data_IF_824306600893
#
_entry.id   IF_824306600893
#
_cell.length_a   1.000
_cell.length_b   1.000
_cell.length_c   1.000
_cell.angle_alpha   90.00
_cell.angle_beta   90.00
_cell.angle_gamma   90.00
#
_symmetry.space_group_name_H-M   'P 1'
#
loop_
_entity.id
_entity.type
_entity.pdbx_description
1 polymer ?
#
# COMPACT_ATOMS: atom_id res chain seq x y z
N UNK A 1 6.90 2.56 -0.66
CA UNK A 1 5.73 2.97 -1.48
C UNK A 1 4.94 2.22 -2.51
N UNK A 2 5.65 1.79 -3.74
CA UNK A 2 5.16 0.60 -4.42
C UNK A 2 6.34 -0.47 -4.85
N UNK A 3 7.56 0.59 -5.01
CA UNK A 3 8.63 -0.30 -5.42
C UNK A 3 9.56 -1.13 -4.28
N UNK A 4 9.50 -1.11 -3.03
CA UNK A 4 9.85 -1.98 -1.86
C UNK A 4 8.81 -2.81 -1.48
N UNK A 5 7.26 -2.92 -2.05
CA UNK A 5 6.60 -3.92 -2.11
C UNK A 5 6.11 -4.45 -2.57
N UNK A 6 6.63 -4.02 -3.72
CA UNK A 6 6.76 -5.18 -5.17
C UNK A 6 7.72 -6.15 -5.07
N UNK A 7 9.21 -5.73 -4.36
CA UNK A 7 10.47 -6.10 -4.01
C UNK A 7 10.18 -7.40 -3.16
N UNK A 8 9.27 -6.90 -1.82
CA UNK A 8 9.18 -7.80 -1.07
C UNK A 8 8.03 -9.19 -1.33
N UNK A 9 7.05 -8.52 -2.18
CA UNK A 9 6.15 -9.49 -3.03
C UNK A 9 7.16 -11.05 -3.70
N UNK A 10 8.41 -9.94 -4.48
CA UNK A 10 8.99 -11.38 -5.63
C UNK A 10 10.06 -11.99 -4.39
N UNK A 11 10.27 -11.27 -3.28
CA UNK A 11 11.40 -12.46 -2.19
C UNK A 11 10.47 -13.34 -1.63
N UNK A 12 9.29 -13.00 -1.62
CA UNK A 12 8.83 -14.03 -0.77
C UNK A 12 7.89 -14.83 -1.77
N UNK A 13 7.68 -14.88 -3.22
CA UNK A 13 7.25 -15.52 -4.14
C UNK A 13 9.00 -16.33 -4.58
N UNK A 14 9.77 -16.06 -4.61
CA UNK A 14 11.35 -16.66 -4.90
C UNK A 14 11.43 -17.26 -2.88
N UNK A 15 10.73 -17.68 -1.80
CA UNK A 15 10.93 -18.39 -0.73
C UNK A 15 11.94 -17.63 -0.03
N UNK A 16 12.59 -16.39 -0.24
CA UNK A 16 13.64 -15.90 0.75
C UNK A 16 13.47 -15.35 1.37
N UNK A 17 12.37 -15.29 2.06
CA UNK A 17 12.11 -14.33 3.22
C UNK A 17 11.94 -15.60 4.62
N UNK A 18 12.20 -15.67 5.51
CA UNK A 18 12.48 -16.03 6.52
C UNK A 18 11.03 -16.47 7.30
N UNK A 19 10.28 -14.98 7.32
CA UNK A 19 8.74 -14.63 8.07
C UNK A 19 8.30 -13.68 7.03
N UNK A 20 7.54 -14.14 5.85
CA UNK A 20 6.87 -13.43 4.90
C UNK A 20 5.83 -12.10 5.70
N UNK A 21 5.68 -10.90 5.73
CA UNK A 21 4.43 -10.98 6.16
C UNK A 21 3.06 -11.09 5.74
N UNK A 22 1.57 -10.98 5.96
CA UNK A 22 0.78 -11.47 5.05
C UNK A 22 0.42 -10.24 3.93
N UNK A 23 -0.03 -10.50 2.83
CA UNK A 23 -0.59 -9.97 1.69
C UNK A 23 -1.32 -8.60 1.75
N UNK A 24 -2.48 -8.76 2.72
CA UNK A 24 -3.21 -8.08 3.80
C UNK A 24 -2.25 -6.68 4.17
N UNK A 25 -1.18 -7.09 5.29
CA UNK A 25 -0.42 -5.95 5.48
C UNK A 25 0.33 -5.66 4.19
N UNK A 26 0.75 -6.16 3.44
CA UNK A 26 1.45 -5.37 2.33
C UNK A 26 0.18 -3.99 1.64
N UNK A 27 -1.05 -4.73 1.25
CA UNK A 27 -1.62 -4.07 0.42
C UNK A 27 -1.93 -2.91 1.25
N UNK A 28 -2.16 -2.82 2.67
CA UNK A 28 -2.82 -1.84 3.41
C UNK A 28 -2.08 -0.78 3.74
N UNK A 29 -0.31 -1.87 3.60
CA UNK A 29 1.14 -0.56 3.20
C UNK A 29 0.60 0.56 2.43
N UNK A 30 0.44 0.10 1.22
CA UNK A 30 0.34 0.33 -0.27
C UNK A 30 -0.31 1.35 -0.03
N UNK A 31 -1.77 1.22 0.55
CA UNK A 31 -2.90 2.33 0.74
C UNK A 31 -2.79 3.07 1.84
N UNK A 32 -1.80 3.19 2.84
CA UNK A 32 -1.52 4.06 3.76
C UNK A 32 -0.49 5.54 3.27
N UNK A 33 0.02 4.91 2.58
CA UNK A 33 0.64 6.20 2.05
C UNK A 33 -0.14 7.44 1.27
N UNK A 34 -0.90 6.78 0.10
CA UNK A 34 -1.64 7.89 -0.11
C UNK A 34 -2.45 8.26 0.96
N UNK A 35 -2.92 7.64 1.25
CA UNK A 35 -4.62 8.10 2.06
C UNK A 35 -3.89 9.41 3.16
N UNK A 36 -2.17 9.17 3.55
CA UNK A 36 -1.72 10.09 4.78
C UNK A 36 -1.29 11.56 4.02
N UNK A 37 -0.81 11.52 2.46
CA UNK A 37 -0.52 12.50 1.34
C UNK A 37 -2.15 13.03 0.99
N UNK A 38 -2.83 12.51 0.62
CA UNK A 38 -4.20 12.92 0.44
C UNK A 38 -4.90 13.50 1.27
N UNK A 39 -4.74 13.15 2.90
CA UNK A 39 -5.16 13.55 3.74
C UNK A 39 -6.88 12.70 3.62
N UNK A 40 -6.54 11.51 2.62
CA UNK A 40 -8.21 10.91 2.86
C UNK A 40 -8.31 9.83 4.12
N UNK A 41 -9.60 9.29 3.90
CA UNK A 41 -10.16 7.68 4.51
C UNK A 41 -10.07 6.58 3.27
N UNK A 42 -10.23 5.29 3.88
CA UNK A 42 -10.25 4.11 3.01
C UNK A 42 -11.41 4.28 2.00
N UNK A 43 -12.66 4.59 3.41
CA UNK A 43 -13.81 4.40 2.52
C UNK A 43 -14.29 5.65 1.99
N UNK A 44 -13.61 6.80 1.93
CA UNK A 44 -13.72 7.92 0.79
C UNK A 44 -13.64 7.69 -0.47
N UNK A 45 -14.34 8.82 -1.27
CA UNK A 45 -14.57 8.71 -2.56
C UNK A 45 -12.81 9.40 -2.84
N UNK A 46 -12.38 8.24 -3.85
CA UNK A 46 -10.66 8.83 -4.50
C UNK A 46 -10.78 10.61 -4.65
N UNK A 47 -12.14 10.65 -5.59
CA UNK A 47 -12.61 12.00 -6.05
C UNK A 47 -12.12 12.98 -5.59
N UNK A 48 -12.38 12.99 -4.36
CA UNK A 48 -12.02 14.05 -2.62
C UNK A 48 -10.69 14.28 -2.91
N UNK A 49 -9.30 13.61 -3.71
CA UNK A 49 -8.56 14.41 -3.57
C UNK A 49 -8.44 15.29 -5.00
N UNK A 50 -9.17 15.71 -5.40
CA UNK A 50 -9.20 17.16 -6.12
C UNK A 50 -9.39 18.71 -5.86
N UNK A 51 -9.16 18.95 -6.16
CA UNK A 51 -9.08 20.68 -5.36
C UNK A 51 -10.46 21.26 -5.74
N UNK A 52 -11.44 21.92 -5.30
CA UNK A 52 -12.51 22.46 -4.80
C UNK A 52 -13.91 21.47 -5.07
N UNK A 53 -13.77 20.01 -4.98
CA UNK A 53 -14.51 18.76 -4.81
C UNK A 53 -15.15 18.74 -3.63
#
# INVERSE_FOLDING_TARGET
>A
MINIEAQLVALGHAGRLKNPPRLDTIENTMKLSPMIVQALGNLKSPLLQLPHI
#
